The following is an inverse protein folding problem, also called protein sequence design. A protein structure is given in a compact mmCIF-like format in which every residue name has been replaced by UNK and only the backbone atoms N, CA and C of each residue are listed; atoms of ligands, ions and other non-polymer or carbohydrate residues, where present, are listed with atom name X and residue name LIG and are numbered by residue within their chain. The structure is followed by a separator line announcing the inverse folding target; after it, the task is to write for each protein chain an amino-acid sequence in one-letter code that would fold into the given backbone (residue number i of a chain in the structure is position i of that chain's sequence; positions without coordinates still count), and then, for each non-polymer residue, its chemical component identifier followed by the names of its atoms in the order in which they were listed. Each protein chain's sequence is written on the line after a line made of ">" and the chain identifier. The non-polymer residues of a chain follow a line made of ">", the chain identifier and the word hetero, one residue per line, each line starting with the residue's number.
data_IF_708252621677
#
_entry.id   IF_708252621677
#
_cell.length_a   1.000
_cell.length_b   1.000
_cell.length_c   1.000
_cell.angle_alpha   90.00
_cell.angle_beta   90.00
_cell.angle_gamma   90.00
#
_symmetry.space_group_name_H-M   'P 1'
#
loop_
_entity.id
_entity.type
_entity.pdbx_description
1 polymer ?
#
# COMPACT_ATOMS: atom_id res chain seq x y z
N UNK A 1 24.75 -5.40 -20.21
CA UNK A 1 23.60 -4.11 -20.44
C UNK A 1 22.90 -4.51 -21.76
N UNK A 2 22.35 -5.36 -21.95
CA UNK A 2 21.70 -5.04 -23.49
C UNK A 2 20.40 -3.99 -23.80
N UNK A 3 20.81 -3.05 -23.78
CA UNK A 3 19.84 -1.59 -24.19
C UNK A 3 19.20 -2.00 -25.44
N UNK A 4 18.34 -2.80 -25.16
CA UNK A 4 17.42 -3.12 -26.41
C UNK A 4 16.13 -1.66 -26.53
N UNK A 5 16.29 -0.64 -27.50
CA UNK A 5 15.62 0.36 -27.47
C UNK A 5 14.29 -0.15 -28.19
N UNK A 6 12.97 -0.42 -27.69
CA UNK A 6 12.38 -0.96 -28.40
C UNK A 6 11.34 0.42 -28.59
N UNK A 7 11.52 0.51 -30.57
CA UNK A 7 10.97 1.59 -30.98
C UNK A 7 9.39 1.13 -31.30
N UNK A 8 8.44 1.60 -30.77
CA UNK A 8 6.71 0.62 -31.35
C UNK A 8 6.55 2.28 -31.87
N UNK A 9 5.66 1.85 -33.21
CA UNK A 9 4.87 3.30 -33.54
C UNK A 9 3.66 3.72 -32.54
N UNK A 10 3.40 4.87 -32.57
CA UNK A 10 2.13 5.01 -31.45
C UNK A 10 0.91 4.76 -32.42
N UNK A 11 0.24 3.62 -31.43
CA UNK A 11 -1.48 3.26 -32.18
C UNK A 11 -2.46 4.48 -32.22
N UNK A 12 -3.08 4.69 -33.55
CA UNK A 12 -3.43 5.73 -34.15
C UNK A 12 -5.09 5.69 -33.44
N UNK A 13 -5.13 4.51 -33.06
CA UNK A 13 -6.63 4.01 -32.38
C UNK A 13 -6.41 3.18 -31.40
N UNK A 14 -7.26 3.42 -30.18
CA UNK A 14 -7.00 2.81 -28.68
C UNK A 14 -8.36 2.21 -28.89
N UNK A 15 -8.61 0.40 -29.18
CA UNK A 15 -9.31 0.14 -28.60
C UNK A 15 -9.67 0.00 -26.78
N UNK A 16 -10.81 0.62 -26.34
CA UNK A 16 -10.85 0.27 -24.71
C UNK A 16 -12.21 -0.89 -25.00
N UNK A 17 -11.94 -1.85 -24.97
CA UNK A 17 -12.57 -3.17 -24.99
C UNK A 17 -13.41 -3.24 -23.68
N UNK A 18 -13.69 -2.22 -22.43
CA UNK A 18 -14.13 -2.86 -21.51
C UNK A 18 -14.64 -4.03 -20.49
N UNK A 19 -13.36 -5.12 -21.06
CA UNK A 19 -14.03 -6.11 -20.05
C UNK A 19 -14.37 -6.38 -18.57
N UNK A 20 -15.29 -7.11 -18.30
CA UNK A 20 -16.05 -7.61 -17.05
C UNK A 20 -14.26 -7.45 -16.20
N UNK A 21 -13.46 -7.98 -16.44
CA UNK A 21 -12.27 -8.12 -15.63
C UNK A 21 -11.58 -6.42 -15.62
N UNK A 22 -11.48 -5.63 -16.43
CA UNK A 22 -10.79 -4.50 -17.01
C UNK A 22 -11.57 -3.07 -15.73
N UNK A 23 -13.14 -3.26 -15.90
CA UNK A 23 -14.17 -2.81 -14.87
C UNK A 23 -13.52 -3.31 -13.06
N UNK A 24 -13.87 -4.63 -12.93
CA UNK A 24 -13.75 -5.22 -11.86
C UNK A 24 -11.88 -4.43 -10.80
N UNK A 25 -10.77 -4.27 -11.60
CA UNK A 25 -10.13 -3.84 -11.46
C UNK A 25 -10.09 -2.09 -11.24
N UNK A 26 -10.90 -1.71 -12.10
CA UNK A 26 -10.96 -0.09 -11.98
C UNK A 26 -11.41 0.26 -10.54
N UNK A 27 -12.98 -0.24 -10.47
CA UNK A 27 -13.46 -0.38 -9.09
C UNK A 27 -12.85 0.00 -8.05
N UNK A 28 -11.42 -0.87 -7.16
CA UNK A 28 -10.60 -1.12 -6.65
C UNK A 28 -9.30 0.17 -6.66
N UNK A 29 -9.13 0.02 -7.98
CA UNK A 29 -8.05 0.80 -8.35
C UNK A 29 -7.74 2.55 -7.88
N UNK A 30 -8.82 2.88 -8.04
CA UNK A 30 -8.84 4.35 -7.59
C UNK A 30 -7.92 4.42 -5.73
N UNK A 31 -9.07 3.85 -4.94
CA UNK A 31 -9.03 3.82 -3.57
C UNK A 31 -7.16 2.84 -3.21
N UNK A 32 -6.63 2.50 -3.99
CA UNK A 32 -4.94 1.82 -4.09
C UNK A 32 -4.00 3.16 -4.01
N UNK A 33 -4.70 3.39 -5.13
CA UNK A 33 -3.99 5.10 -6.09
C UNK A 33 -3.16 6.01 -5.24
N UNK A 34 -5.12 6.24 -4.36
CA UNK A 34 -5.15 7.34 -3.44
C UNK A 34 -4.33 7.33 -2.43
N UNK A 35 -4.73 6.23 -1.72
CA UNK A 35 -3.72 5.93 -0.50
C UNK A 35 -2.41 5.53 -1.01
N UNK A 36 -1.94 5.33 -2.38
CA UNK A 36 -0.33 5.29 -2.36
C UNK A 36 0.23 6.78 -2.88
N UNK A 37 -0.58 7.69 -3.09
CA UNK A 37 -0.03 8.77 -3.17
C UNK A 37 -0.36 9.83 -2.25
N UNK A 38 -1.00 9.65 -1.26
CA UNK A 38 -0.93 10.32 0.33
C UNK A 38 0.49 9.64 1.51
N UNK A 39 0.88 8.44 1.13
CA UNK A 39 1.72 7.44 1.72
C UNK A 39 3.18 7.64 1.15
N UNK A 40 3.18 7.95 -0.07
CA UNK A 40 4.12 7.89 -1.21
C UNK A 40 5.62 8.95 -0.42
N UNK A 41 4.76 10.51 -0.04
CA UNK A 41 6.26 11.42 0.37
C UNK A 41 6.78 10.69 1.44
N UNK A 42 5.89 10.20 2.76
CA UNK A 42 6.30 9.76 3.90
C UNK A 42 7.06 8.06 4.20
N UNK A 43 6.89 7.37 2.95
CA UNK A 43 7.55 6.37 2.92
C UNK A 43 8.34 6.50 1.52
N UNK A 44 9.84 6.63 1.93
CA UNK A 44 11.13 6.42 0.62
C UNK A 44 11.61 5.30 0.98
N UNK A 45 11.77 4.61 0.31
CA UNK A 45 12.19 3.26 0.57
C UNK A 45 11.99 2.01 1.20
N UNK A 46 10.72 1.69 1.14
CA UNK A 46 10.02 1.15 2.16
C UNK A 46 9.72 -0.45 1.52
N UNK A 47 10.47 -0.43 0.24
CA UNK A 47 10.39 -1.61 -0.22
C UNK A 47 11.82 -2.20 -0.54
N UNK A 48 12.90 -2.90 0.12
CA UNK A 48 13.87 -3.26 -0.49
C UNK A 48 14.02 -3.92 -1.25
N UNK A 49 13.53 -5.25 -1.57
CA UNK A 49 13.57 -6.45 -2.62
C UNK A 49 12.63 -5.77 -3.75
N UNK A 50 13.23 -5.14 -4.50
CA UNK A 50 12.71 -4.97 -5.95
C UNK A 50 13.27 -5.15 -7.18
N UNK A 51 12.30 -5.86 -7.83
CA UNK A 51 13.58 -6.46 -9.27
C UNK A 51 14.08 -5.25 -9.86
N UNK A 52 14.53 -5.41 -10.97
CA UNK A 52 15.26 -4.53 -11.32
C UNK A 52 14.06 -3.75 -12.60
N UNK A 53 14.34 -2.24 -12.54
CA UNK A 53 13.55 -1.33 -12.88
C UNK A 53 12.15 -1.40 -12.79
N UNK A 54 11.69 -2.08 -11.13
CA UNK A 54 10.61 -1.96 -10.34
C UNK A 54 10.54 -0.55 -9.34
N UNK A 55 9.21 0.40 -9.14
CA UNK A 55 9.32 1.47 -8.76
C UNK A 55 8.44 0.90 -7.11
N UNK A 56 8.98 1.26 -6.12
CA UNK A 56 8.23 1.51 -4.82
C UNK A 56 6.60 1.44 -5.64
N UNK A 57 6.01 2.11 -6.15
CA UNK A 57 4.78 2.39 -6.73
C UNK A 57 4.44 1.24 -7.16
N UNK A 58 5.06 0.12 -7.98
CA UNK A 58 4.23 -1.25 -8.70
C UNK A 58 4.50 -1.97 -7.70
N UNK A 59 5.40 -2.21 -6.67
CA UNK A 59 6.09 -2.93 -5.49
C UNK A 59 4.67 -2.35 -4.71
N UNK A 60 3.79 -1.44 -3.85
CA UNK A 60 2.73 -1.37 -3.40
C UNK A 60 1.27 -1.82 -4.31
N UNK A 61 1.29 -1.60 -5.63
CA UNK A 61 0.17 -1.69 -6.61
C UNK A 61 0.34 -3.45 -6.21
N UNK A 62 1.17 -4.88 -6.52
CA UNK A 62 1.57 -5.53 -6.63
C UNK A 62 1.11 -6.41 -5.08
N UNK A 63 1.00 -5.83 -3.79
CA UNK A 63 1.38 -6.34 -2.81
C UNK A 63 -0.54 -5.95 -2.60
N UNK A 64 -0.84 -4.71 -2.59
CA UNK A 64 -2.56 -4.47 -2.51
C UNK A 64 -3.19 -4.70 -3.12
N UNK A 65 -3.36 -4.64 -4.44
CA UNK A 65 -4.50 -4.76 -5.58
C UNK A 65 -4.90 -6.21 -5.52
N UNK A 66 -4.38 -6.92 -5.18
CA UNK A 66 -5.09 -8.43 -4.87
C UNK A 66 -5.84 -8.54 -4.15
N UNK A 67 -5.80 -8.18 -3.13
CA UNK A 67 -6.73 -8.23 -1.41
C UNK A 67 -7.45 -7.13 -1.35
N UNK A 68 -7.57 -5.42 -2.65
CA UNK A 68 -7.69 -4.67 -2.55
C UNK A 68 -9.27 -4.55 -2.82
N UNK A 69 -10.16 -4.64 -1.29
CA UNK A 69 -11.61 -4.49 -1.20
C UNK A 69 -12.65 -3.44 -1.28
N UNK A 70 -12.12 -2.33 -1.23
CA UNK A 70 -12.50 -0.58 -1.41
C UNK A 70 -12.71 -0.64 -2.91
N UNK A 71 -14.07 -0.17 -2.76
CA UNK A 71 -14.63 0.22 -4.11
C UNK A 71 -15.55 1.37 -4.08
N UNK A 72 -14.75 2.13 -5.27
CA UNK A 72 -15.12 3.73 -4.96
C UNK A 72 -15.71 3.74 -6.54
N UNK A 73 -17.08 4.62 -6.62
CA UNK A 73 -17.98 5.17 -7.83
C UNK A 73 -16.41 5.82 -8.83
N UNK A 74 -17.12 5.94 -9.98
CA UNK A 74 -15.79 7.04 -10.91
C UNK A 74 -16.07 8.45 -10.53
N UNK A 75 -17.30 8.78 -9.97
CA UNK A 75 -17.53 10.24 -9.04
C UNK A 75 -16.31 10.56 -8.04
N UNK A 76 -16.67 9.35 -6.97
CA UNK A 76 -15.59 9.49 -6.20
C UNK A 76 -14.32 9.34 -6.07
N UNK A 77 -13.74 8.71 -7.53
CA UNK A 77 -12.08 8.49 -7.83
C UNK A 77 -11.75 10.20 -8.51
N UNK A 78 -12.68 10.43 -9.13
CA UNK A 78 -12.73 11.89 -9.67
C UNK A 78 -12.55 12.63 -8.85
N UNK A 79 -13.48 12.88 -7.91
CA UNK A 79 -13.57 13.70 -6.75
C UNK A 79 -12.17 13.84 -5.47
N UNK A 80 -11.68 12.76 -6.20
CA UNK A 80 -9.97 12.12 -4.93
C UNK A 80 -10.29 11.81 -3.66
N UNK A 81 -11.75 10.75 -3.84
CA UNK A 81 -12.23 10.06 -2.59
C UNK A 81 -11.09 9.36 -2.46
N UNK A 82 -10.51 8.87 -0.69
CA UNK A 82 -9.79 7.99 -0.23
C UNK A 82 -10.19 7.35 0.75
N UNK A 83 -10.55 6.04 0.68
CA UNK A 83 -10.93 5.24 2.29
C UNK A 83 -9.41 4.90 2.98
N UNK A 84 -9.55 4.84 3.80
CA UNK A 84 -8.33 4.85 4.79
C UNK A 84 -8.63 3.16 4.88
N UNK A 85 -7.44 2.22 4.41
CA UNK A 85 -7.74 1.05 4.57
C UNK A 85 -6.10 -0.11 4.41
N UNK A 86 -6.23 -1.75 5.30
CA UNK A 86 -5.33 -2.06 5.96
C UNK A 86 -4.32 -2.08 4.70
N UNK A 87 -3.70 -1.19 3.95
CA UNK A 87 -2.71 -1.64 3.02
C UNK A 87 -1.05 -2.31 3.50
N UNK A 88 -1.07 -2.83 2.84
CA UNK A 88 0.40 -3.21 3.24
C UNK A 88 1.59 -1.64 2.57
N UNK A 89 1.93 -1.09 3.95
CA UNK A 89 3.31 -0.12 3.42
C UNK A 89 4.60 -0.28 2.96
N UNK A 90 5.02 -1.11 3.92
CA UNK A 90 6.37 -1.63 3.45
C UNK A 90 6.68 -3.16 3.36
N UNK A 91 8.11 -3.99 3.06
CA UNK A 91 8.58 -4.94 3.02
C UNK A 91 10.30 -4.79 2.84
N UNK A 92 10.53 -5.96 3.61
CA UNK A 92 11.80 -5.82 4.20
C UNK A 92 12.24 -7.13 4.62
N UNK A 93 13.13 -7.15 5.13
CA UNK A 93 14.10 -7.97 5.75
C UNK A 93 14.05 -7.74 7.28
N UNK A 94 13.90 -6.56 8.40
CA UNK A 94 13.55 -6.31 9.03
C UNK A 94 12.51 -7.15 10.17
N UNK A 95 12.83 -7.71 11.56
CA UNK A 95 11.60 -7.98 11.87
C UNK A 95 10.29 -7.53 12.01
N UNK A 96 8.83 -8.20 11.60
CA UNK A 96 8.05 -6.86 11.59
C UNK A 96 7.49 -7.32 12.84
N UNK A 97 7.54 -5.32 13.13
CA UNK A 97 6.50 -5.16 14.82
C UNK A 97 5.04 -5.80 14.84
N UNK A 98 5.30 -6.50 15.56
CA UNK A 98 3.91 -7.74 16.18
C UNK A 98 2.81 -6.38 16.61
N UNK A 99 1.51 -6.48 16.35
CA UNK A 99 0.57 -5.78 17.29
C UNK A 99 -0.30 -6.99 18.43
N UNK A 100 -0.92 -6.11 19.11
CA UNK A 100 -2.12 -7.05 19.96
C UNK A 100 -2.65 -5.54 20.28
N UNK A 101 -4.03 -6.05 20.52
CA UNK A 101 -5.44 -5.25 20.92
C UNK A 101 -6.39 -4.68 20.03
N UNK A 102 -7.07 -4.35 20.21
CA UNK A 102 -8.37 -4.05 18.87
C UNK A 102 -8.54 -2.41 18.99
N UNK A 103 -9.04 -1.56 18.32
CA UNK A 103 -9.55 -0.42 18.20
C UNK A 103 -8.51 0.40 18.24
N UNK A 104 -8.53 1.70 19.62
CA UNK A 104 -7.77 2.79 20.35
C UNK A 104 -6.59 1.91 21.10
N UNK A 105 -6.55 0.93 22.12
CA UNK A 105 -5.56 0.36 22.40
C UNK A 105 -4.87 -0.72 21.95
N UNK A 106 -3.63 -0.22 21.26
CA UNK A 106 -2.88 -1.35 20.57
C UNK A 106 -1.88 -0.88 20.81
N UNK A 107 -0.97 -2.59 21.34
CA UNK A 107 0.48 -2.42 21.86
C UNK A 107 0.90 -2.77 21.19
N UNK A 108 2.18 -2.91 20.67
CA UNK A 108 3.09 -3.25 19.86
C UNK A 108 3.99 -4.60 20.76
N UNK A 109 4.90 -5.15 19.81
CA UNK A 109 5.86 -5.98 20.20
C UNK A 109 6.79 -5.35 20.92
N UNK A 110 7.03 -4.10 21.01
CA UNK A 110 8.28 -3.06 21.61
C UNK A 110 8.42 -2.64 22.87
N UNK A 111 8.83 -4.06 23.46
CA UNK A 111 9.25 -4.16 25.06
C UNK A 111 9.51 -2.29 25.45
N UNK A 112 9.09 -1.87 26.76
CA UNK A 112 9.41 -0.22 27.43
C UNK A 112 10.26 -0.85 28.70
N UNK A 113 9.85 -2.15 28.91
CA UNK A 113 10.91 -2.06 30.34
C UNK A 113 9.83 -1.28 31.05
N UNK A 114 10.80 -0.82 32.04
CA UNK A 114 9.93 0.08 33.34
C UNK A 114 9.39 1.52 32.86
N UNK A 115 9.82 1.79 31.50
CA UNK A 115 9.76 3.00 31.19
C UNK A 115 8.13 3.45 30.68
N UNK A 116 7.66 4.24 31.54
CA UNK A 116 6.20 5.15 31.25
C UNK A 116 6.39 6.43 30.69
N UNK A 117 5.98 6.75 29.14
CA UNK A 117 6.23 7.80 28.51
C UNK A 117 5.25 8.61 28.88
N UNK A 118 5.98 9.65 29.01
CA UNK A 118 5.04 11.29 29.77
C UNK A 118 5.86 12.66 29.02
N UNK A 119 5.45 13.60 29.44
CA UNK A 119 5.37 15.04 28.79
C UNK A 119 7.21 15.01 29.38
N UNK A 120 7.89 14.85 29.83
CA UNK A 120 9.48 14.34 30.50
C UNK A 120 10.25 13.55 29.64
N UNK A 121 9.03 12.69 29.22
CA UNK A 121 10.41 11.63 28.44
C UNK A 121 11.26 12.26 27.19
N UNK A 122 12.42 11.88 27.13
CA UNK A 122 13.19 12.40 26.30
C UNK A 122 13.63 10.90 25.45
N UNK A 123 13.87 11.38 24.08
CA UNK A 123 14.30 10.83 23.14
C UNK A 123 15.32 9.51 23.64
N UNK A 124 16.05 9.96 24.45
CA UNK A 124 17.37 9.25 24.69
C UNK A 124 16.53 7.87 25.74
N UNK A 125 15.88 8.29 26.61
CA UNK A 125 15.16 7.52 27.22
C UNK A 125 14.32 6.53 26.51
N UNK A 126 13.55 6.73 25.63
CA UNK A 126 13.24 6.09 24.92
C UNK A 126 13.46 4.97 24.02
N UNK A 127 15.21 5.34 23.61
CA UNK A 127 16.29 4.87 22.95
C UNK A 127 16.82 3.52 23.65
N UNK A 128 17.28 3.80 24.88
CA UNK A 128 17.52 2.97 25.87
C UNK A 128 16.54 2.26 26.17
N UNK A 129 15.12 2.75 26.91
CA UNK A 129 14.33 1.39 26.67
C UNK A 129 13.91 0.36 25.37
N UNK A 130 13.99 0.82 24.56
CA UNK A 130 13.65 -0.07 23.56
C UNK A 130 15.07 -1.04 23.01
N UNK A 131 16.72 -0.18 23.06
CA UNK A 131 17.42 -1.41 22.73
C UNK A 131 17.47 -2.17 24.12
N UNK A 132 17.63 -1.91 25.25
CA UNK A 132 18.30 -2.57 26.10
C UNK A 132 17.31 -3.95 26.38
N UNK A 133 15.73 -3.79 25.94
CA UNK A 133 14.52 -4.51 25.68
C UNK A 133 14.06 -5.73 24.73
N UNK A 134 14.92 -5.05 23.94
CA UNK A 134 14.80 -5.69 22.37
C UNK A 134 15.92 -6.41 21.81
N UNK A 135 16.24 -7.14 21.78
CA UNK A 135 17.37 -7.60 20.90
C UNK A 135 17.61 -7.55 19.03
N UNK A 136 16.39 -6.83 18.77
CA UNK A 136 16.70 -6.89 17.31
C UNK A 136 16.59 -5.28 16.81
N UNK A 137 16.98 -4.56 18.16
CA UNK A 137 16.88 -2.83 17.91
C UNK A 137 18.42 -2.50 18.49
N UNK A 138 18.74 -1.17 17.66
CA UNK A 138 19.77 -1.20 18.03
C UNK A 138 19.60 0.51 18.03
N UNK A 139 21.07 1.02 18.45
CA UNK A 139 21.29 2.77 18.39
C UNK A 139 21.46 3.00 17.02
N UNK A 140 20.86 4.43 16.75
CA UNK A 140 20.32 4.43 15.21
C UNK A 140 19.67 4.17 14.56
N UNK A 141 18.81 3.02 15.32
CA UNK A 141 17.65 2.68 13.92
C UNK A 141 16.38 3.97 13.99
N UNK A 142 15.74 3.45 13.54
CA UNK A 142 14.15 4.83 13.10
C UNK A 142 12.73 3.80 13.57
N UNK A 143 12.60 4.23 14.47
CA UNK A 143 10.79 3.87 14.51
C UNK A 143 10.08 5.02 13.96
N UNK A 144 8.85 4.49 12.92
CA UNK A 144 8.44 5.47 12.29
C UNK A 144 6.85 5.10 12.99
N UNK A 145 6.34 6.12 13.01
CA UNK A 145 4.38 5.94 12.98
C UNK A 145 3.82 6.86 11.68
N UNK A 146 3.30 5.45 11.24
CA UNK A 146 2.23 6.30 10.44
C UNK A 146 1.06 6.40 10.40
N UNK A 147 -0.02 7.44 10.59
CA UNK A 147 -1.33 7.68 10.77
C UNK A 147 -2.08 8.21 9.77
N UNK A 148 -3.13 7.69 9.50
CA UNK A 148 -4.15 8.17 8.25
C UNK A 148 -5.46 8.17 8.58
N UNK A 149 -5.69 9.12 8.83
CA UNK A 149 -6.93 9.91 9.69
C UNK A 149 -8.46 9.80 8.41
N UNK A 150 -9.00 9.14 8.84
CA UNK A 150 -10.22 9.46 7.80
C UNK A 150 -10.92 10.57 7.91
N UNK A 151 -11.54 11.54 7.09
CA UNK A 151 -12.48 12.51 7.08
C UNK A 151 -13.32 12.30 6.04
N UNK A 152 -14.26 13.38 6.23
CA UNK A 152 -15.36 13.18 5.36
C UNK A 152 -15.62 15.56 4.75
N UNK A 153 -15.65 15.47 3.39
CA UNK A 153 -15.64 16.77 3.51
C UNK A 153 -17.00 17.46 3.07
N UNK A 154 -17.31 18.51 4.28
CA UNK A 154 -18.42 19.04 4.71
C UNK A 154 -19.18 19.48 3.74
N UNK A 155 -18.74 19.55 2.70
CA UNK A 155 -19.22 20.62 1.56
C UNK A 155 -19.71 19.66 0.27
N UNK A 156 -18.90 18.73 0.34
CA UNK A 156 -18.88 17.63 -0.76
C UNK A 156 -19.74 16.54 -0.56
N UNK A 157 -19.22 16.26 1.07
CA UNK A 157 -19.38 14.62 1.08
C UNK A 157 -18.54 13.77 0.88
N UNK A 158 -17.26 13.86 0.16
CA UNK A 158 -16.22 13.48 -0.30
C UNK A 158 -15.37 12.58 0.95
N UNK A 159 -15.45 11.49 0.90
CA UNK A 159 -14.13 10.74 1.80
C UNK A 159 -12.81 11.20 1.56
N UNK A 160 -12.07 11.69 2.60
CA UNK A 160 -10.80 11.71 2.42
C UNK A 160 -9.95 11.56 3.07
N UNK A 161 -8.32 10.97 3.04
CA UNK A 161 -7.63 10.82 4.25
C UNK A 161 -6.99 12.35 4.36
N UNK A 162 -6.39 12.08 5.76
CA UNK A 162 -4.98 12.74 6.18
C UNK A 162 -3.73 11.80 6.36
N UNK A 163 -2.45 12.35 5.79
CA UNK A 163 -2.16 11.24 5.98
C UNK A 163 -0.71 12.24 7.18
N UNK A 164 -0.05 11.15 7.85
CA UNK A 164 0.54 12.21 8.84
C UNK A 164 1.88 10.91 9.22
N UNK A 165 3.53 11.18 9.23
CA UNK A 165 4.19 10.12 9.84
C UNK A 165 5.25 11.06 10.54
N UNK A 166 5.39 10.47 11.91
CA UNK A 166 5.91 10.84 12.67
C UNK A 166 7.58 9.64 13.02
N UNK A 167 9.12 10.23 12.93
CA UNK A 167 10.30 9.79 12.80
C UNK A 167 10.95 9.67 14.24
N UNK A 168 11.55 8.61 14.93
CA UNK A 168 12.06 9.07 15.90
C UNK A 168 13.35 8.35 15.53
N UNK A 169 14.97 8.60 15.97
CA UNK A 169 15.73 7.78 15.84
C UNK A 169 16.35 7.56 17.07
N UNK A 170 16.74 6.02 16.91
CA UNK A 170 16.91 5.76 18.51
C UNK A 170 18.11 6.17 18.72
N UNK A 171 18.37 8.00 19.62
CA UNK A 171 19.15 7.98 19.64
C UNK A 171 19.98 8.06 21.18
N UNK A 172 20.78 7.36 21.62
CA UNK A 172 21.12 7.34 23.05
C UNK A 172 21.83 8.84 23.62
N UNK A 173 21.85 9.98 22.79
CA UNK A 173 22.64 11.04 23.46
C UNK A 173 21.39 12.51 23.19
N UNK A 174 20.50 12.20 22.59
CA UNK A 174 19.29 13.03 22.37
C UNK A 174 18.60 14.02 23.65
N UNK A 175 18.89 14.59 24.25
CA UNK A 175 17.79 15.57 25.05
C UNK A 175 16.76 16.08 24.19
N UNK A 176 16.25 15.59 23.71
CA UNK A 176 14.90 16.63 22.58
C UNK A 176 13.71 15.73 23.81
N UNK A 177 12.86 16.41 24.29
CA UNK A 177 11.64 15.52 25.20
C UNK A 177 10.94 14.79 23.50
N UNK A 178 10.17 13.60 23.63
CA UNK A 178 9.76 12.67 22.69
C UNK A 178 8.45 13.53 22.36
N UNK A 179 7.64 13.69 23.34
CA UNK A 179 6.12 14.41 22.47
C UNK A 179 6.29 15.57 21.99
N UNK A 180 7.70 16.41 22.14
CA UNK A 180 7.91 17.36 21.30
C UNK A 180 7.86 17.05 19.51
N UNK A 181 8.43 16.14 19.51
CA UNK A 181 8.83 15.57 17.80
C UNK A 181 8.01 14.39 17.71
N UNK A 182 6.53 13.58 18.66
CA UNK A 182 5.78 12.55 18.06
C UNK A 182 4.45 12.81 18.37
N UNK A 183 3.40 12.38 17.75
CA UNK A 183 2.07 12.14 18.05
C UNK A 183 2.06 11.29 19.65
N UNK A 184 1.55 11.85 20.56
CA UNK A 184 1.32 11.10 21.70
C UNK A 184 0.44 9.88 21.64
N UNK A 185 -0.41 9.84 20.78
CA UNK A 185 -1.32 8.49 20.55
C UNK A 185 -0.70 7.41 19.91
N UNK A 186 0.69 7.51 18.82
CA UNK A 186 1.45 6.35 17.98
C UNK A 186 2.82 6.22 19.17
N UNK A 187 3.00 6.72 20.85
CA UNK A 187 4.07 6.79 21.62
C UNK A 187 3.60 6.83 22.54
N UNK A 188 2.49 5.68 23.12
CA UNK A 188 2.39 5.77 24.56
C UNK A 188 2.84 4.31 25.08
N UNK A 189 2.99 4.34 26.51
CA UNK A 189 3.25 2.77 26.87
C UNK A 189 1.49 2.14 27.22
N UNK A 190 1.75 1.30 26.40
CA UNK A 190 0.67 0.05 26.82
C UNK A 190 1.04 -1.10 27.32
N UNK A 191 0.21 -1.35 28.45
CA UNK A 191 1.24 -2.63 29.04
C UNK A 191 2.51 -3.17 29.24
N UNK A 192 3.43 -1.84 29.28
CA UNK A 192 4.85 -1.70 29.10
C UNK A 192 5.37 -1.77 28.14
N UNK A 193 4.56 -1.37 26.79
CA UNK A 193 5.05 -1.88 25.41
C UNK A 193 4.84 -0.43 24.71
N UNK A 194 5.53 -0.27 23.24
CA UNK A 194 5.16 0.70 22.75
C UNK A 194 3.84 0.64 22.37
N UNK A 195 3.15 1.58 22.20
CA UNK A 195 1.56 1.32 21.91
C UNK A 195 1.01 2.65 21.27
N UNK A 196 -0.34 2.28 20.69
CA UNK A 196 -1.26 3.20 19.88
C UNK A 196 -2.30 3.43 21.58
N UNK A 197 -2.90 5.01 22.14
CA UNK A 197 -4.22 5.48 22.47
C UNK A 197 -5.03 5.84 22.08
N UNK A 198 -6.01 6.67 22.39
CA UNK A 198 -7.34 6.85 21.57
C UNK A 198 -6.40 8.38 20.99
N UNK A 199 -7.19 8.13 19.78
CA UNK A 199 -6.43 8.50 18.88
C UNK A 199 -7.21 10.13 17.95
N UNK A 200 -7.10 10.76 16.98
CA UNK A 200 -7.95 12.17 16.59
C UNK A 200 -9.36 11.38 15.68
N UNK A 201 -9.46 10.10 15.72
CA UNK A 201 -10.28 9.65 14.93
C UNK A 201 -10.18 8.46 14.38
N UNK A 202 -11.45 7.95 13.37
CA UNK A 202 -10.99 6.76 12.42
C UNK A 202 -10.50 6.58 11.80
N UNK A 203 -9.32 5.67 11.67
CA UNK A 203 -8.34 5.74 10.57
C UNK A 203 -7.70 4.13 10.46
N UNK A 204 -6.39 4.62 9.52
CA UNK A 204 -5.70 3.51 9.58
C UNK A 204 -4.42 3.80 10.33
N UNK A 205 -3.32 3.35 11.17
CA UNK A 205 -1.87 3.51 11.80
C UNK A 205 -1.22 2.26 11.33
N UNK A 206 0.04 2.65 11.85
CA UNK A 206 1.49 1.49 11.59
C UNK A 206 3.00 1.76 12.46
N UNK A 207 3.44 1.32 12.78
CA UNK A 207 4.78 1.68 13.22
C UNK A 207 5.11 0.33 12.18
N UNK A 208 6.74 1.19 12.04
CA UNK A 208 7.96 0.89 10.63
C UNK A 208 9.06 1.05 11.42
N UNK A 209 9.67 0.24 12.05
CA UNK A 209 11.42 -0.38 11.99
C UNK A 209 12.16 0.23 10.12
N UNK A 210 13.22 0.82 10.78
CA UNK A 210 14.14 0.90 9.49
C UNK A 210 15.59 0.87 10.40
N UNK A 211 16.49 1.00 9.54
CA UNK A 211 17.63 0.48 9.89
C UNK A 211 18.78 1.33 8.64
N UNK A 212 19.61 2.00 8.54
CA UNK A 212 20.73 2.24 7.94
C UNK A 212 21.69 0.81 8.08
N UNK A 213 21.77 0.45 6.69
CA UNK A 213 23.24 -0.54 6.72
C UNK A 213 24.16 -0.31 5.52
N UNK A 214 25.01 0.09 5.06
CA UNK A 214 25.68 0.22 4.31
C UNK A 214 25.26 0.94 3.04
N UNK A 215 24.93 2.43 3.43
CA UNK A 215 23.80 2.84 2.00
C UNK A 215 22.87 2.47 1.41
N UNK A 216 22.59 1.30 2.47
CA UNK A 216 20.67 0.58 1.90
C UNK A 216 20.05 1.33 3.73
N UNK A 217 18.93 1.22 3.50
CA UNK A 217 17.52 1.43 4.59
C UNK A 217 16.97 0.16 3.97
N UNK A 218 17.07 -1.14 5.15
CA UNK A 218 16.20 -1.69 5.72
C UNK A 218 15.34 -1.45 6.68
N UNK A 219 14.43 -2.39 6.37
CA UNK A 219 12.92 -1.91 7.13
C UNK A 219 12.00 -3.67 7.21
N UNK A 220 11.43 -3.20 7.92
CA UNK A 220 10.30 -4.43 8.72
C UNK A 220 9.18 -4.18 8.04
N UNK A 221 8.34 -5.50 7.20
CA UNK A 221 7.25 -5.61 6.40
C UNK A 221 6.16 -5.03 7.51
N UNK A 222 5.27 -4.14 7.32
CA UNK A 222 4.11 -3.62 7.91
C UNK A 222 2.84 -3.72 6.99
N UNK A 223 1.50 -3.50 7.72
CA UNK A 223 1.00 -3.54 7.01
C UNK A 223 0.11 -2.07 8.41
N UNK A 224 -1.06 -1.35 7.77
CA UNK A 224 -1.69 -0.52 8.47
C UNK A 224 -2.61 -1.30 9.28
N UNK A 225 -2.65 -0.71 10.73
CA UNK A 225 -3.77 -1.42 11.41
C UNK A 225 -4.80 -0.67 11.51
N UNK A 226 -6.42 -1.03 11.18
CA UNK A 226 -7.37 -0.47 11.07
C UNK A 226 -8.67 -0.43 12.33
N UNK A 227 -8.91 0.63 12.68
CA UNK A 227 -10.03 1.15 13.44
C UNK A 227 -11.07 1.90 12.78
N UNK A 228 -11.42 1.69 11.63
CA UNK A 228 -12.12 2.47 10.52
C UNK A 228 -12.89 1.46 10.16
N UNK A 229 -13.56 0.59 11.02
CA UNK A 229 -14.31 -0.45 10.50
C UNK A 229 -15.61 -0.16 9.78
N UNK A 230 -15.85 1.07 10.20
CA UNK A 230 -17.71 1.29 9.08
C UNK A 230 -17.58 1.84 8.08
N UNK A 231 -16.44 3.10 8.01
CA UNK A 231 -15.95 3.18 6.57
C UNK A 231 -15.40 2.22 5.55
N UNK A 232 -15.14 1.57 6.30
CA UNK A 232 -14.88 0.02 5.55
C UNK A 232 -16.04 -0.48 5.08
N UNK A 233 -16.42 -0.86 6.11
CA UNK A 233 -17.85 -1.70 5.64
C UNK A 233 -19.03 -0.66 4.79
N UNK A 234 -19.10 0.61 4.58
CA UNK A 234 -19.73 1.65 3.59
C UNK A 234 -19.32 1.35 2.73
N UNK A 235 -17.75 0.78 2.29
CA UNK A 235 -17.30 1.07 0.69
C UNK A 235 -16.57 -0.66 0.19
N UNK A 236 -16.82 -1.50 1.21
CA UNK A 236 -16.92 -2.94 0.63
C UNK A 236 -17.85 -4.12 0.36
N UNK A 237 -17.62 -4.90 0.73
CA UNK A 237 -19.06 -6.12 0.28
C UNK A 237 -19.67 -5.85 -1.58
N UNK A 238 -20.54 -6.47 -1.17
CA UNK A 238 -21.22 -6.39 -2.78
C UNK A 238 -22.32 -5.51 -3.10
N UNK A 239 -22.53 -4.54 -2.36
CA UNK A 239 -23.80 -3.26 -2.69
C UNK A 239 -22.50 -2.60 -3.13
N UNK A 240 -21.56 -2.16 -1.80
CA UNK A 240 -20.55 -1.33 -2.22
C UNK A 240 -19.67 -1.30 -4.00
N UNK A 241 -19.31 -3.03 -4.29
CA UNK A 241 -19.08 -3.43 -5.54
C UNK A 241 -19.78 -3.05 -7.20
N UNK A 242 -21.37 -3.66 -6.86
CA UNK A 242 -22.64 -3.11 -7.71
C UNK A 242 -22.58 -1.58 -7.87
N UNK A 243 -22.80 -0.67 -6.77
CA UNK A 243 -22.58 0.51 -6.90
C UNK A 243 -21.59 1.04 -7.94
N UNK A 244 -20.04 0.79 -7.48
CA UNK A 244 -18.97 1.31 -8.49
C UNK A 244 -19.28 0.25 -9.65
N UNK A 245 -19.32 -0.61 -9.50
CA UNK A 245 -19.45 -1.28 -11.08
C UNK A 245 -20.44 -0.39 -12.12
N UNK A 246 -21.57 0.00 -11.51
CA UNK A 246 -22.48 0.43 -12.28
C UNK A 246 -21.92 2.31 -13.10
N UNK A 247 -21.24 2.42 -12.56
CA UNK A 247 -20.65 3.66 -12.56
C UNK A 247 -19.22 3.46 -13.68
N UNK A 248 -18.90 2.54 -13.59
CA UNK A 248 -17.64 2.26 -14.48
C UNK A 248 -17.98 1.87 -15.87
N UNK A 249 -19.26 0.91 -15.94
CA UNK A 249 -19.49 -0.26 -16.93
C UNK A 249 -20.16 1.23 -17.66
N UNK A 250 -21.35 2.12 -17.44
CA UNK A 250 -22.36 2.74 -18.55
C UNK A 250 -22.97 1.25 -19.00
N UNK A 251 -24.33 1.92 -19.67
CA UNK A 251 -25.17 1.19 -20.14
C UNK A 251 -24.79 -0.10 -21.41
N UNK A 252 -24.00 0.55 -21.67
CA UNK A 252 -23.67 -0.30 -23.24
C UNK A 252 -22.47 -1.24 -22.61
N UNK A 253 -22.02 -1.48 -21.29
CA UNK A 253 -20.91 -2.39 -21.15
C UNK A 253 -21.37 -3.81 -20.71
N UNK A 254 -20.93 -4.47 -21.38
CA UNK A 254 -21.15 -6.11 -21.72
C UNK A 254 -21.84 -6.60 -20.23
N UNK A 255 -21.00 -6.38 -19.61
CA UNK A 255 -21.14 -6.89 -17.76
C UNK A 255 -22.72 -6.11 -17.34
N UNK A 256 -23.10 -5.05 -18.00
CA UNK A 256 -24.91 -4.42 -17.37
C UNK A 256 -25.86 -4.91 -18.79
N UNK A 257 -25.56 -5.87 -19.23
CA UNK A 257 -26.62 -6.50 -20.16
C UNK A 257 -27.16 -7.64 -19.34
N UNK A 258 -28.70 -7.92 -19.43
CA UNK A 258 -29.33 -8.60 -18.69
C UNK A 258 -28.41 -9.41 -18.07
N UNK A 259 -27.69 -10.03 -19.18
CA UNK A 259 -27.31 -11.96 -18.96
C UNK A 259 -26.34 -11.25 -18.00
N UNK A 260 -25.25 -10.46 -18.31
CA UNK A 260 -23.94 -10.23 -17.52
C UNK A 260 -23.99 -9.79 -16.24
N UNK A 261 -24.99 -8.71 -16.06
CA UNK A 261 -26.01 -8.05 -14.99
C UNK A 261 -26.26 -9.48 -13.75
N UNK A 262 -26.99 -10.04 -14.51
CA UNK A 262 -27.58 -11.57 -13.40
C UNK A 262 -25.84 -12.01 -12.79
N UNK A 263 -24.93 -12.38 -13.98
CA UNK A 263 -23.86 -12.97 -13.40
C UNK A 263 -23.19 -12.30 -12.39
N UNK A 264 -22.85 -10.37 -12.49
CA UNK A 264 -22.13 -10.19 -11.82
C UNK A 264 -23.18 -10.05 -10.50
N UNK A 265 -24.35 -9.70 -10.01
CA UNK A 265 -24.97 -10.13 -9.16
C UNK A 265 -24.67 -10.90 -8.35
N UNK A 266 -24.61 -12.28 -8.95
CA UNK A 266 -24.56 -13.70 -8.21
C UNK A 266 -23.07 -13.72 -8.13
N UNK A 267 -22.03 -13.45 -8.77
CA UNK A 267 -21.12 -13.33 -8.01
C UNK A 267 -20.67 -12.28 -6.78
N UNK A 268 -21.41 -10.91 -7.05
CA UNK A 268 -21.61 -10.39 -5.45
C UNK A 268 -21.95 -11.57 -4.35
N UNK A 269 -23.23 -11.87 -4.60
CA UNK A 269 -23.73 -12.76 -3.46
C UNK A 269 -23.69 -14.17 -3.58
N UNK A 270 -22.63 -15.06 -4.47
CA UNK A 270 -22.86 -16.18 -4.59
C UNK A 270 -21.51 -16.55 -3.37
N UNK A 271 -20.65 -15.41 -3.61
CA UNK A 271 -19.38 -15.68 -2.45
C UNK A 271 -19.74 -15.62 -1.00
N UNK A 272 -21.32 -15.28 -0.49
CA UNK A 272 -21.48 -15.42 0.84
C UNK A 272 -20.67 -14.09 1.41
N UNK A 273 -20.55 -12.94 0.72
CA UNK A 273 -19.90 -11.41 1.52
C UNK A 273 -18.32 -12.05 1.00
N UNK A 274 -17.82 -12.96 0.46
CA UNK A 274 -16.76 -13.30 -0.28
C UNK A 274 -16.55 -12.09 -1.60
N UNK A 275 -15.47 -11.55 -1.90
CA UNK A 275 -15.07 -10.71 -2.82
C UNK A 275 -14.65 -11.93 -3.94
N UNK A 276 -15.57 -11.96 -4.85
CA UNK A 276 -15.63 -12.68 -6.35
C UNK A 276 -14.60 -12.24 -7.39
N UNK A 277 -13.81 -11.99 -6.86
CA UNK A 277 -12.53 -11.56 -7.79
C UNK A 277 -11.45 -12.59 -7.98
N UNK A 278 -11.13 -12.79 -9.43
CA UNK A 278 -10.26 -14.07 -9.68
C UNK A 278 -8.78 -13.21 -8.86
N UNK A 279 -8.38 -14.22 -8.46
CA UNK A 279 -7.11 -14.03 -7.97
C UNK A 279 -6.29 -13.16 -9.66
N UNK A 280 -5.59 -12.55 -9.45
CA UNK A 280 -5.02 -11.90 -10.37
C UNK A 280 -3.93 -12.65 -10.37
N UNK A 281 -3.67 -13.70 -11.95
CA UNK A 281 -2.72 -14.36 -12.44
C UNK A 281 -1.70 -13.10 -12.63
N UNK A 282 -0.52 -13.30 -12.19
CA UNK A 282 0.45 -12.22 -12.94
C UNK A 282 0.20 -13.18 -14.18
N UNK A 283 0.29 -11.95 -15.15
CA UNK A 283 0.02 -12.65 -16.60
C UNK A 283 1.96 -13.08 -16.57
N UNK A 284 2.04 -14.00 -16.34
CA UNK A 284 3.04 -14.45 -17.39
C UNK A 284 2.70 -14.68 -19.29
N UNK A 285 2.80 -14.00 -19.78
CA UNK A 285 2.27 -13.74 -20.85
C UNK A 285 3.46 -15.12 -21.58
N UNK A 286 2.92 -15.94 -21.96
CA UNK A 286 3.29 -16.98 -23.22
C UNK A 286 2.11 -17.01 -23.84
N UNK A 287 1.94 -16.06 -25.09
CA UNK A 287 1.19 -16.08 -26.02
C UNK A 287 2.16 -16.85 -26.96
N UNK A 288 1.99 -18.74 -26.62
CA UNK A 288 2.48 -19.04 -27.44
C UNK A 288 1.22 -19.40 -29.09
N UNK A 289 1.68 -18.35 -29.88
CA UNK A 289 0.88 -18.78 -30.90
C UNK A 289 1.81 -19.35 -31.98
N UNK A 290 1.80 -20.86 -32.16
CA UNK A 290 2.29 -21.70 -32.88
C UNK A 290 1.80 -20.97 -34.10
N UNK A 291 2.60 -20.40 -35.04
CA UNK A 291 2.77 -19.81 -36.50
C UNK A 291 4.07 -20.86 -36.85
N UNK A 292 3.43 -21.99 -37.50
CA UNK A 292 4.88 -22.26 -38.32
C UNK A 292 5.00 -21.90 -39.71
N UNK A 293 6.40 -21.26 -39.92
CA UNK A 293 6.62 -20.75 -41.42
C UNK A 293 8.27 -21.11 -41.47
N UNK A 294 8.46 -21.97 -42.42
CA UNK A 294 9.73 -22.26 -42.96
C UNK A 294 10.06 -21.34 -44.42
N UNK A 295 10.87 -20.93 -43.61
CA UNK A 295 11.91 -20.17 -44.64
C UNK A 295 13.19 -20.32 -44.67
N UNK A 296 13.95 -21.13 -45.52
CA UNK A 296 15.39 -20.68 -45.70
C UNK A 296 15.79 -19.39 -46.33
N UNK A 297 17.36 -18.84 -46.04
CA UNK A 297 17.93 -18.07 -46.89
C UNK A 297 19.13 -17.80 -45.75
N UNK A 298 20.35 -17.76 -45.74
CA UNK A 298 21.31 -17.75 -46.39
C UNK A 298 21.99 -16.21 -46.50
N UNK A 299 23.05 -16.01 -45.86
CA UNK A 299 23.65 -14.79 -46.45
C UNK A 299 24.77 -14.30 -45.50
N UNK A 300 26.09 -14.78 -45.72
CA UNK A 300 27.24 -14.19 -44.87
C UNK A 300 27.60 -13.03 -45.34
N UNK A 301 28.08 -12.16 -44.45
CA UNK A 301 29.51 -11.29 -44.85
C UNK A 301 29.55 -10.43 -43.80
N UNK A 302 31.17 -9.93 -43.40
CA UNK A 302 31.93 -9.80 -42.95
C UNK A 302 31.99 -8.30 -42.61
N UNK A 303 32.60 -8.02 -42.22
CA UNK A 303 33.72 -6.77 -41.52
C UNK A 303 33.06 -5.44 -41.34
N UNK A 304 34.23 -5.05 -40.23
CA UNK A 304 34.75 -3.39 -40.70
C UNK A 304 34.59 -2.70 -38.69
N UNK A 305 35.85 -2.47 -38.48
CA UNK A 305 36.81 -2.19 -37.69
C UNK A 305 36.36 -0.54 -37.49
N UNK A 306 36.59 0.07 -36.37
CA UNK A 306 37.13 1.19 -36.07
C UNK A 306 36.28 2.47 -35.66
N UNK A 307 36.96 2.99 -34.52
CA UNK A 307 37.53 3.90 -34.13
C UNK A 307 36.13 5.28 -33.21
N UNK A 308 36.63 5.40 -31.81
CA UNK A 308 36.94 6.97 -30.73
C UNK A 308 35.20 7.98 -31.17
N UNK A 309 35.71 8.29 -30.03
CA UNK A 309 35.67 8.70 -28.71
C UNK A 309 35.08 8.77 -27.52
#
# INVERSE_FOLDING_TARGET
>A
MNGQTVVSEKATTVKNTRTSGQQRQRTKWGNVVQMYKGIMPLINGGFEQKPTRCSDYQMFMKVNMPNANIYLTKQEVAGGSCIAAPYQITQGTLPSIVTAGEGDNVRTDISLGDLTIDAETMVKDLAKAVVDNNADYDYGDQISFFDVLQRVNPVTGIPYCQFHATNVVLDKASEVKLLDLVSKYGFATVDGYLGHIEGEGAGVFAWVHSRKSYGKTLVSTQMLINNNADMIAEYSGSEAYKRSVNTYGGENSAFLTPGTTTTMATDGSASAGETPMPPVSGGDGNDEEGGSGTDQGGGSDTGGEDYYE
#
